data_IF_920353442905
#
_entry.id   IF_920353442905
#
_cell.length_a   1.000
_cell.length_b   1.000
_cell.length_c   1.000
_cell.angle_alpha   90.00
_cell.angle_beta   90.00
_cell.angle_gamma   90.00
#
_symmetry.space_group_name_H-M   'P 1'
#
loop_
_entity.id
_entity.type
_entity.pdbx_description
1 polymer ?
#
# COMPACT_ATOMS: atom_id res chain seq x y z
N UNK A 1 13.97 14.74 7.36
CA UNK A 1 14.72 15.43 6.59
C UNK A 1 15.74 15.25 7.21
N UNK A 2 16.47 15.27 8.82
CA UNK A 2 17.31 15.09 9.29
C UNK A 2 18.28 13.71 9.71
N UNK A 3 17.06 12.56 9.95
CA UNK A 3 17.49 11.13 9.57
C UNK A 3 17.80 10.83 8.02
N UNK A 4 18.62 9.81 7.72
CA UNK A 4 19.11 9.37 6.57
C UNK A 4 19.81 8.09 6.45
N UNK A 5 19.07 7.12 6.00
CA UNK A 5 19.11 5.80 6.18
C UNK A 5 20.72 5.30 4.92
N UNK A 6 20.91 6.21 3.87
CA UNK A 6 22.14 5.88 3.39
C UNK A 6 21.39 4.84 2.42
N UNK A 7 20.88 4.68 1.85
CA UNK A 7 20.23 3.57 1.16
C UNK A 7 20.72 3.90 -0.59
N UNK A 8 20.64 5.11 -0.58
CA UNK A 8 21.09 5.23 -2.22
C UNK A 8 23.11 4.46 -2.29
N UNK A 9 23.15 4.72 -1.37
CA UNK A 9 24.97 4.48 -1.54
C UNK A 9 24.78 2.94 -1.50
N UNK A 10 23.98 2.31 -0.65
CA UNK A 10 23.98 1.11 -0.73
C UNK A 10 23.77 -0.31 -1.41
N UNK A 11 23.03 0.40 -2.85
CA UNK A 11 22.48 0.06 -4.15
C UNK A 11 24.01 -0.25 -4.99
N UNK A 12 24.58 0.76 -4.70
CA UNK A 12 26.09 0.51 -5.35
C UNK A 12 26.95 -0.34 -5.35
N UNK A 13 27.13 -1.41 -6.40
CA UNK A 13 27.90 -2.35 -6.51
C UNK A 13 26.73 -4.03 -6.01
N UNK A 14 25.67 -3.73 -5.90
CA UNK A 14 24.44 -5.04 -5.79
C UNK A 14 24.19 -5.49 -6.85
N UNK A 15 23.98 -6.82 -6.47
CA UNK A 15 23.27 -7.55 -7.61
C UNK A 15 21.89 -7.12 -8.16
N UNK A 16 21.01 -7.44 -8.94
CA UNK A 16 19.62 -6.78 -9.21
C UNK A 16 18.68 -7.55 -8.22
N UNK A 17 19.11 -8.90 -7.83
CA UNK A 17 17.91 -9.68 -6.83
C UNK A 17 18.70 -8.97 -5.67
N UNK A 18 19.31 -8.81 -5.26
CA UNK A 18 19.95 -8.20 -3.29
C UNK A 18 19.41 -6.72 -3.87
N UNK A 19 19.12 -5.80 -5.08
CA UNK A 19 18.91 -4.36 -4.90
C UNK A 19 17.34 -4.49 -4.88
N UNK A 20 16.53 -5.52 -5.31
CA UNK A 20 15.14 -5.76 -5.27
C UNK A 20 14.88 -5.74 -4.10
N UNK A 21 15.44 -6.17 -3.07
CA UNK A 21 15.00 -7.04 -1.73
C UNK A 21 15.38 -5.50 -0.99
N UNK A 22 16.48 -4.76 -1.09
CA UNK A 22 17.29 -3.36 -0.94
C UNK A 22 16.11 -2.52 -0.74
N UNK A 23 15.34 -2.43 -2.30
CA UNK A 23 14.36 -1.61 -2.14
C UNK A 23 12.93 -1.77 -1.34
N UNK A 24 12.43 -2.90 -1.61
CA UNK A 24 11.11 -3.47 -0.97
C UNK A 24 11.74 -2.78 0.46
N UNK A 25 12.83 -2.36 1.03
CA UNK A 25 13.37 -2.53 2.64
C UNK A 25 13.22 -0.98 3.15
N UNK A 26 13.25 0.14 2.07
CA UNK A 26 13.06 1.69 2.12
C UNK A 26 11.99 1.86 3.12
N UNK A 27 10.80 1.69 3.19
CA UNK A 27 9.86 1.37 3.74
C UNK A 27 9.34 0.17 4.22
N UNK A 28 8.93 0.02 5.13
CA UNK A 28 7.88 -1.35 5.55
C UNK A 28 6.36 -1.70 5.26
N UNK A 29 6.16 -0.46 5.10
CA UNK A 29 4.28 -0.29 5.25
C UNK A 29 4.22 -0.21 3.27
N UNK A 30 5.63 0.33 2.69
CA UNK A 30 5.59 -0.27 1.10
C UNK A 30 6.22 -0.58 0.66
N UNK A 31 6.35 -1.56 0.77
CA UNK A 31 7.18 -3.20 0.70
C UNK A 31 7.17 -3.39 -0.75
N UNK A 32 5.94 -3.37 -1.35
CA UNK A 32 5.79 -4.41 -2.75
C UNK A 32 5.86 -3.05 -3.80
N UNK A 33 5.43 -1.80 -3.03
CA UNK A 33 5.26 -0.32 -4.52
C UNK A 33 6.96 -0.16 -4.34
N UNK A 34 7.68 -0.20 -3.53
CA UNK A 34 9.08 -0.02 -3.93
C UNK A 34 9.76 -0.81 -4.52
N UNK A 35 9.69 -2.01 -4.23
CA UNK A 35 10.25 -3.75 -4.91
C UNK A 35 9.72 -3.64 -6.63
N UNK A 36 8.61 -3.35 -6.79
CA UNK A 36 7.83 -3.05 -8.13
C UNK A 36 8.53 -2.00 -8.80
N UNK A 37 8.39 -1.16 -8.10
CA UNK A 37 9.01 0.31 -9.00
C UNK A 37 10.59 0.16 -9.32
N UNK A 38 11.60 -0.59 -8.64
CA UNK A 38 12.81 -0.72 -8.71
C UNK A 38 12.82 -2.08 -9.84
N UNK A 39 12.04 -2.76 -10.16
CA UNK A 39 12.35 -4.35 -11.07
C UNK A 39 11.90 -3.60 -12.22
N UNK A 40 10.41 -2.80 -12.33
CA UNK A 40 9.90 -1.90 -13.27
C UNK A 40 11.15 -0.68 -13.88
N UNK A 41 12.19 -0.40 -13.34
CA UNK A 41 13.30 0.47 -13.98
C UNK A 41 14.28 -0.57 -14.40
N UNK A 42 14.31 -1.80 -13.46
CA UNK A 42 15.74 -2.88 -14.51
C UNK A 42 14.79 -3.62 -15.53
N UNK A 43 13.91 -3.84 -15.46
CA UNK A 43 12.97 -4.32 -16.50
C UNK A 43 13.07 -3.86 -17.97
N UNK A 44 12.73 -2.58 -17.94
CA UNK A 44 12.88 -1.31 -18.56
C UNK A 44 14.15 -1.00 -19.32
N UNK A 45 15.03 -0.88 -18.35
CA UNK A 45 16.92 -1.00 -19.07
C UNK A 45 17.23 -1.78 -19.85
N UNK A 46 16.61 -3.25 -19.18
CA UNK A 46 17.46 -4.38 -19.88
C UNK A 46 16.21 -5.14 -20.97
N UNK A 47 15.40 -4.05 -21.10
CA UNK A 47 14.25 -4.72 -22.36
C UNK A 47 13.25 -6.09 -21.95
N UNK A 48 13.78 -6.51 -20.91
CA UNK A 48 13.17 -7.64 -20.22
C UNK A 48 11.60 -7.45 -20.60
N UNK A 49 10.77 -8.66 -20.60
CA UNK A 49 9.25 -8.98 -20.74
C UNK A 49 9.06 -9.87 -19.47
N UNK A 50 7.87 -9.38 -18.90
CA UNK A 50 7.29 -9.79 -17.54
C UNK A 50 6.43 -10.50 -18.15
N UNK A 51 6.19 -11.58 -17.73
CA UNK A 51 4.90 -12.68 -17.65
C UNK A 51 3.67 -11.99 -17.79
N UNK A 52 2.20 -11.90 -18.11
CA UNK A 52 1.24 -11.55 -18.06
C UNK A 52 0.38 -11.58 -16.96
N UNK A 53 0.64 -12.91 -16.33
CA UNK A 53 0.46 -13.68 -14.85
C UNK A 53 1.12 -12.65 -13.71
N UNK A 54 2.50 -12.30 -13.86
CA UNK A 54 3.42 -11.95 -12.76
C UNK A 54 3.05 -10.52 -13.08
N UNK A 55 2.05 -9.92 -13.87
CA UNK A 55 1.66 -8.32 -14.17
C UNK A 55 0.45 -8.15 -13.04
N UNK A 56 -0.42 -9.08 -13.34
CA UNK A 56 -1.57 -9.71 -12.28
C UNK A 56 -1.48 -9.82 -10.97
N UNK A 57 -0.33 -10.43 -10.41
CA UNK A 57 0.22 -10.92 -9.42
C UNK A 57 0.44 -9.70 -8.40
N UNK A 58 1.74 -9.00 -9.58
CA UNK A 58 2.44 -7.48 -8.87
C UNK A 58 1.17 -6.55 -8.51
N UNK A 59 0.17 -6.51 -9.62
CA UNK A 59 -1.33 -5.81 -9.05
C UNK A 59 -1.81 -6.27 -7.58
N UNK A 60 -2.07 -7.28 -7.99
CA UNK A 60 -2.57 -7.76 -6.52
C UNK A 60 -2.13 -7.48 -4.97
N UNK A 61 -0.47 -8.12 -5.22
CA UNK A 61 0.34 -7.31 -4.07
C UNK A 61 0.43 -6.06 -3.99
N UNK A 62 -0.01 -5.72 -4.56
CA UNK A 62 0.06 -3.73 -4.35
C UNK A 62 -1.31 -3.57 -3.64
N UNK A 63 -2.27 -4.10 -4.13
CA UNK A 63 -3.59 -3.93 -3.65
C UNK A 63 -4.17 -4.21 -2.33
N UNK A 64 -3.36 -6.00 -1.48
CA UNK A 64 -2.91 -6.06 -0.53
C UNK A 64 -2.28 -5.17 0.02
N UNK A 65 -1.12 -4.94 -0.10
CA UNK A 65 -0.31 -3.90 0.74
C UNK A 65 -1.12 -2.57 0.86
N UNK A 66 -2.14 -2.01 -0.12
CA UNK A 66 -2.70 -0.91 0.17
C UNK A 66 -3.87 -1.04 0.85
N UNK A 67 -4.01 -2.01 1.37
CA UNK A 67 -5.59 -2.50 2.06
C UNK A 67 -4.89 -2.12 3.97
N UNK A 68 -3.68 -3.26 4.05
CA UNK A 68 -3.39 -2.90 5.11
C UNK A 68 -2.59 -1.72 5.67
N UNK A 69 -2.52 -0.96 4.50
CA UNK A 69 -2.25 0.31 4.64
C UNK A 69 -3.36 1.16 5.27
N UNK A 70 -4.46 1.37 4.24
CA UNK A 70 -5.43 1.81 5.14
C UNK A 70 -6.60 1.68 6.12
N UNK A 71 -6.25 0.31 6.81
CA UNK A 71 -7.23 -0.37 7.61
C UNK A 71 -5.59 0.18 9.07
N UNK A 72 -4.65 0.62 8.80
CA UNK A 72 -3.46 0.68 9.91
C UNK A 72 -4.06 2.40 10.05
N UNK A 73 -4.00 3.17 8.66
CA UNK A 73 -4.16 4.84 8.66
C UNK A 73 -5.59 4.93 9.40
N UNK A 74 -6.81 4.57 8.84
CA UNK A 74 -7.48 4.48 9.85
C UNK A 74 -8.08 4.23 11.24
N UNK A 75 -7.34 3.36 11.58
CA UNK A 75 -6.76 3.08 13.28
C UNK A 75 -6.24 4.51 13.60
N UNK A 76 -5.51 4.71 13.28
CA UNK A 76 -3.84 5.57 13.66
C UNK A 76 -4.96 7.28 13.50
N UNK A 77 -5.78 6.96 12.99
CA UNK A 77 -7.11 8.49 12.88
C UNK A 77 -7.81 8.22 13.81
N UNK A 78 -8.12 7.23 14.57
CA UNK A 78 -9.12 6.91 15.58
C UNK A 78 -7.85 7.38 16.59
N UNK A 79 -6.86 6.92 16.81
CA UNK A 79 -5.98 6.94 18.24
C UNK A 79 -5.77 8.55 18.36
N UNK A 80 -5.31 9.16 16.84
CA UNK A 80 -5.14 10.80 17.13
C UNK A 80 -6.18 11.96 17.55
N UNK A 81 -7.56 11.14 17.84
CA UNK A 81 -8.60 12.29 18.31
C UNK A 81 -9.14 11.21 19.62
N UNK A 82 -8.52 10.51 20.03
CA UNK A 82 -8.30 9.60 21.15
C UNK A 82 -9.75 8.65 21.56
N UNK A 83 -9.90 8.24 20.18
CA UNK A 83 -10.98 7.55 20.00
C UNK A 83 -10.29 6.16 19.80
N UNK A 84 -9.95 5.72 20.76
CA UNK A 84 -9.34 4.36 21.34
C UNK A 84 -10.38 2.96 20.86
N UNK A 85 -11.66 2.92 20.91
CA UNK A 85 -12.06 1.61 20.12
C UNK A 85 -11.71 1.64 18.44
N UNK A 86 -11.75 2.92 17.43
CA UNK A 86 -11.63 3.18 16.55
C UNK A 86 -10.19 2.53 15.83
N UNK A 87 -9.16 2.76 16.76
CA UNK A 87 -7.63 2.23 16.73
C UNK A 87 -7.77 0.86 16.86
N UNK A 88 -8.37 0.25 17.64
CA UNK A 88 -8.58 -1.21 18.15
C UNK A 88 -8.54 -1.89 17.18
N UNK A 89 -10.31 -1.80 16.54
CA UNK A 89 -11.00 -2.66 15.21
C UNK A 89 -10.42 -2.69 14.28
N UNK A 90 -9.51 -1.02 13.67
CA UNK A 90 -9.21 -1.26 12.15
C UNK A 90 -7.68 -1.84 12.41
N UNK A 91 -7.32 -1.91 13.33
CA UNK A 91 -5.71 -2.85 14.06
C UNK A 91 -6.44 -4.21 13.83
N UNK A 92 -7.28 -4.79 14.89
CA UNK A 92 -7.75 -6.06 14.59
C UNK A 92 -8.09 -6.54 12.80
N UNK A 93 -8.53 -5.79 12.33
CA UNK A 93 -8.83 -6.27 10.49
C UNK A 93 -7.90 -6.00 9.88
N UNK A 94 -6.76 -5.01 10.22
CA UNK A 94 -5.24 -5.09 9.68
C UNK A 94 -4.43 -6.74 9.90
N UNK A 95 -4.64 -7.04 11.57
CA UNK A 95 -4.14 -8.33 11.96
C UNK A 95 -4.20 -9.18 11.03
N UNK A 96 -5.16 -9.14 10.94
CA UNK A 96 -6.37 -10.59 10.49
C UNK A 96 -5.84 -10.56 8.69
N UNK A 97 -5.97 -9.44 7.91
CA UNK A 97 -5.40 -9.50 6.62
C UNK A 97 -3.49 -9.92 6.64
N UNK A 98 -3.00 -9.23 7.34
CA UNK A 98 -1.39 -9.33 7.22
C UNK A 98 -1.43 -11.07 7.80
N UNK A 99 -2.25 -11.84 8.58
CA UNK A 99 -1.92 -13.01 8.97
C UNK A 99 -2.38 -13.92 7.62
N UNK A 100 -3.31 -13.70 7.01
CA UNK A 100 -3.98 -14.13 5.70
C UNK A 100 -2.91 -14.07 4.93
N UNK A 101 -2.13 -12.83 4.67
CA UNK A 101 -1.16 -12.15 3.30
C UNK A 101 0.24 -13.68 3.69
N UNK A 102 0.43 -13.91 5.02
CA UNK A 102 1.67 -14.93 6.06
C UNK A 102 1.12 -16.04 5.42
N UNK A 103 0.05 -16.45 5.56
CA UNK A 103 -0.62 -17.63 5.11
C UNK A 103 -0.71 -18.16 3.45
N UNK A 104 -1.06 -17.16 3.35
CA UNK A 104 -1.28 -17.64 1.02
C UNK A 104 0.39 -17.08 0.50
N UNK A 105 1.30 -16.21 0.92
CA UNK A 105 2.65 -15.74 0.52
C UNK A 105 4.00 -15.98 1.21
N UNK A 106 3.47 -16.30 2.64
CA UNK A 106 4.84 -16.69 3.53
C UNK A 106 5.45 -15.41 4.32
N UNK A 107 4.84 -14.44 4.31
CA UNK A 107 5.91 -13.23 4.86
C UNK A 107 4.40 -12.35 4.87
N UNK A 108 3.50 -11.62 6.19
CA UNK A 108 2.29 -10.62 6.35
C UNK A 108 2.95 -9.31 5.73
N UNK A 109 4.06 -8.68 5.23
CA UNK A 109 4.36 -7.86 4.59
C UNK A 109 4.67 -7.85 3.02
N UNK A 110 4.19 -9.28 2.74
CA UNK A 110 4.65 -9.76 1.21
C UNK A 110 5.80 -9.76 0.88
N UNK A 111 7.43 -9.82 2.03
CA UNK A 111 8.47 -9.42 1.61
C UNK A 111 8.99 -10.67 0.86
N UNK A 112 9.77 -9.75 -0.32
CA UNK A 112 10.72 -10.65 -1.36
C UNK A 112 9.55 -11.36 -2.77
N UNK A 113 8.53 -11.03 -2.49
CA UNK A 113 7.56 -11.58 -3.79
C UNK A 113 7.44 -11.12 -5.37
N UNK A 114 7.95 -10.11 -5.14
CA UNK A 114 8.42 -9.20 -6.72
C UNK A 114 9.76 -9.55 -6.60
N UNK A 115 10.27 -10.10 -7.76
CA UNK A 115 11.39 -10.12 -8.34
C UNK A 115 11.90 -9.67 -9.97
N UNK A 116 12.93 -9.09 -10.19
CA UNK A 116 13.33 -8.77 -11.94
C UNK A 116 12.83 -10.00 -12.45
N UNK A 117 11.86 -9.53 -13.55
CA UNK A 117 11.43 -10.34 -14.32
C UNK A 117 10.21 -11.21 -14.41
N UNK A 118 9.19 -11.36 -13.11
CA UNK A 118 8.37 -11.62 -12.34
C UNK A 118 7.82 -11.72 -11.19
N UNK A 119 7.63 -12.84 -10.67
CA UNK A 119 7.31 -12.57 -8.80
C UNK A 119 8.11 -14.03 -8.61
N UNK A 120 8.38 -13.60 -7.26
CA UNK A 120 8.47 -15.64 -6.62
C UNK A 120 7.21 -15.85 -6.20
N UNK A 121 6.39 -15.54 -6.05
CA UNK A 121 5.25 -15.96 -4.93
C UNK A 121 3.82 -16.46 -6.39
N UNK A 122 2.87 -17.57 -5.95
CA UNK A 122 1.84 -17.74 -7.01
C UNK A 122 0.37 -17.39 -6.02
N UNK A 123 -0.52 -17.95 -6.30
CA UNK A 123 -1.69 -17.57 -5.63
C UNK A 123 -2.03 -18.81 -6.16
N UNK A 124 -2.45 -19.89 -5.33
CA UNK A 124 -3.43 -21.29 -5.85
C UNK A 124 -5.35 -20.69 -5.58
N UNK A 125 -6.04 -21.87 -6.29
CA UNK A 125 -7.55 -20.96 -6.56
C UNK A 125 -8.11 -21.33 -5.10
N UNK A 126 -7.28 -22.33 -4.37
CA UNK A 126 -7.72 -22.11 -2.74
C UNK A 126 -7.71 -20.86 -1.79
N UNK A 127 -6.49 -20.01 -2.11
CA UNK A 127 -5.95 -18.87 -1.68
C UNK A 127 -7.12 -17.85 -2.35
N UNK A 128 -7.29 -17.73 -3.75
CA UNK A 128 -7.90 -16.99 -4.36
C UNK A 128 -9.26 -17.01 -3.48
N UNK A 129 -10.08 -17.90 -3.40
CA UNK A 129 -11.52 -18.01 -2.10
C UNK A 129 -11.18 -17.86 -1.07
N UNK A 130 -10.14 -17.70 -0.27
CA UNK A 130 -9.48 -17.05 1.27
C UNK A 130 -9.44 -15.64 0.66
N UNK A 131 -8.71 -15.49 0.04
CA UNK A 131 -8.38 -13.58 0.07
C UNK A 131 -9.81 -12.71 -0.31
N UNK A 132 -10.73 -13.48 -1.30
CA UNK A 132 -12.18 -13.10 -1.45
C UNK A 132 -13.03 -12.92 -0.63
N UNK A 133 -12.37 -14.32 0.31
CA UNK A 133 -13.85 -14.35 1.67
C UNK A 133 -13.39 -13.12 2.65
N UNK A 134 -12.07 -12.91 2.87
CA UNK A 134 -11.79 -12.17 4.07
C UNK A 134 -11.52 -10.67 3.27
N UNK A 135 -11.57 -10.31 2.24
CA UNK A 135 -12.19 -8.97 1.62
C UNK A 135 -12.93 -8.70 2.15
N UNK A 136 -14.44 -9.91 1.60
CA UNK A 136 -16.27 -9.45 2.16
C UNK A 136 -15.99 -8.91 3.03
N UNK A 137 -15.60 -9.66 4.32
CA UNK A 137 -15.69 -9.86 5.29
C UNK A 137 -14.83 -8.85 6.28
N UNK A 138 -13.81 -8.25 5.75
CA UNK A 138 -13.34 -6.80 6.27
C UNK A 138 -13.80 -5.50 5.49
N UNK A 139 -14.18 -5.69 4.36
CA UNK A 139 -15.47 -4.63 3.98
C UNK A 139 -16.55 -4.85 4.57
N UNK A 140 -17.22 -5.47 4.84
CA UNK A 140 -18.63 -5.74 5.73
C UNK A 140 -18.22 -4.66 6.85
N UNK A 141 -17.11 -4.94 7.67
CA UNK A 141 -16.72 -4.46 8.94
C UNK A 141 -16.34 -3.09 8.68
N UNK A 142 -15.52 -2.55 8.10
CA UNK A 142 -15.35 -1.31 7.65
C UNK A 142 -16.15 -0.36 7.22
N UNK A 143 -17.39 -0.93 6.58
CA UNK A 143 -18.58 -0.34 6.31
C UNK A 143 -19.41 0.51 7.94
N UNK A 144 -19.25 -0.50 8.94
CA UNK A 144 -19.84 -0.38 10.18
C UNK A 144 -19.00 0.66 11.11
N UNK A 145 -17.59 0.16 10.73
CA UNK A 145 -17.09 1.12 11.28
C UNK A 145 -16.79 2.69 11.07
N UNK A 146 -17.00 3.05 9.36
CA UNK A 146 -16.60 4.14 8.67
C UNK A 146 -18.08 4.73 9.29
N UNK A 147 -19.62 3.84 9.28
CA UNK A 147 -20.96 5.20 9.66
C UNK A 147 -20.48 5.31 11.11
N UNK A 148 -19.73 4.33 12.20
CA UNK A 148 -19.27 5.13 13.09
C UNK A 148 -18.49 6.07 13.70
N UNK A 149 -17.51 6.47 12.33
CA UNK A 149 -16.70 7.61 12.73
C UNK A 149 -17.37 8.71 11.89
N UNK A 150 -18.31 8.66 10.91
CA UNK A 150 -18.74 10.00 10.82
C UNK A 150 -19.97 10.24 11.34
N UNK A 151 -20.74 9.37 11.86
CA UNK A 151 -21.82 10.06 13.20
C UNK A 151 -21.27 10.01 14.31
N UNK A 152 -19.71 10.25 15.04
CA UNK A 152 -19.30 9.98 15.98
C UNK A 152 -18.46 12.05 16.00
N UNK A 153 -19.42 13.03 16.95
CA UNK A 153 -19.20 14.32 16.77
C UNK A 153 -17.67 14.63 17.00
N UNK A 154 -17.46 14.47 17.83
CA UNK A 154 -16.14 14.75 18.73
C UNK A 154 -14.85 14.37 17.59
N UNK A 155 -15.31 13.06 16.84
CA UNK A 155 -14.11 13.08 15.64
C UNK A 155 -14.31 13.72 14.22
N UNK A 156 -15.43 14.09 13.94
CA UNK A 156 -16.06 14.90 13.16
C UNK A 156 -15.32 16.51 13.30
N UNK A 157 -15.67 16.92 15.09
CA UNK A 157 -15.51 18.11 14.87
C UNK A 157 -13.40 18.49 14.89
N UNK A 158 -12.71 16.83 14.92
CA UNK A 158 -10.94 17.69 15.21
C UNK A 158 -10.82 17.28 13.68
N UNK A 159 -11.52 16.47 12.38
CA UNK A 159 -11.38 16.31 11.44
C UNK A 159 -12.01 17.95 10.27
N UNK A 160 -12.92 18.29 10.64
CA UNK A 160 -13.68 19.21 9.78
C UNK A 160 -12.48 20.42 9.76
N UNK A 161 -12.49 20.92 8.81
CA UNK A 161 -11.56 22.18 8.52
C UNK A 161 -10.03 21.93 9.14
N UNK A 162 -9.49 20.87 9.20
CA UNK A 162 -8.57 20.50 9.89
C UNK A 162 -7.28 20.46 8.74
N UNK A 163 -6.06 20.68 8.15
CA UNK A 163 -5.19 20.47 7.48
C UNK A 163 -5.52 21.01 6.25
N UNK A 164 -6.08 22.08 5.94
CA UNK A 164 -6.41 22.06 4.15
C UNK A 164 -5.33 22.27 3.58
N UNK A 165 -5.26 21.50 2.86
CA UNK A 165 -4.19 22.06 1.24
C UNK A 165 -4.97 22.88 0.57
N UNK A 166 -4.68 24.03 -0.01
CA UNK A 166 -5.94 24.15 -1.17
C UNK A 166 -5.20 23.75 -2.57
N UNK A 167 -6.10 24.01 -3.77
CA UNK A 167 -5.91 22.85 -4.55
C UNK A 167 -4.65 24.02 -5.42
N UNK A 168 -4.25 25.35 -5.29
CA UNK A 168 -3.29 26.00 -5.89
C UNK A 168 -1.78 25.78 -5.72
N UNK A 169 -2.00 25.36 -4.04
CA UNK A 169 -0.46 25.27 -3.26
C UNK A 169 -0.52 23.34 -3.32
N UNK A 170 -1.46 23.14 -3.54
CA UNK A 170 -1.15 21.37 -3.94
C UNK A 170 -0.76 21.00 -5.43
N UNK A 171 -1.27 22.10 -6.56
CA UNK A 171 -0.32 21.95 -7.86
C UNK A 171 0.99 22.37 -7.84
N UNK A 172 1.22 23.59 -7.10
CA UNK A 172 2.72 23.90 -6.87
C UNK A 172 3.41 22.94 -6.08
N UNK A 173 2.84 21.79 -5.13
CA UNK A 173 3.53 21.17 -4.81
C UNK A 173 4.17 19.63 -4.97
N UNK A 174 3.28 20.04 -6.28
CA UNK A 174 3.10 18.37 -7.11
C UNK A 174 2.50 17.12 -6.02
N UNK A 175 0.99 17.75 -5.18
CA UNK A 175 1.07 16.62 -4.56
C UNK A 175 0.10 15.50 -5.50
N UNK A 176 0.38 14.21 -5.14
CA UNK A 176 -0.21 13.26 -5.98
C UNK A 176 -0.75 12.07 -4.63
N UNK A 177 -1.33 11.07 -5.56
CA UNK A 177 -2.05 9.75 -4.58
C UNK A 177 -3.66 10.72 -3.75
N UNK A 178 -3.78 9.99 -2.73
CA UNK A 178 -4.41 10.28 -2.14
C UNK A 178 -4.97 11.79 -1.36
N UNK A 179 -3.24 12.15 -0.78
CA UNK A 179 -3.39 13.83 -0.82
C UNK A 179 -3.43 14.72 -1.36
N UNK A 180 -3.07 14.19 -2.74
CA UNK A 180 -3.28 15.24 -3.82
C UNK A 180 -5.11 14.97 -4.30
N UNK A 181 -5.70 14.16 -4.60
CA UNK A 181 -7.10 13.94 -4.63
C UNK A 181 -7.73 14.45 -3.85
N UNK A 182 -7.56 14.34 -2.61
CA UNK A 182 -8.40 15.19 -1.70
C UNK A 182 -8.13 16.80 -1.47
N UNK A 183 -7.03 17.34 -1.85
CA UNK A 183 -6.73 18.51 -2.02
C UNK A 183 -6.71 18.96 -3.77
N UNK A 184 -8.09 18.11 -4.45
CA UNK A 184 -8.68 18.63 -5.69
C UNK A 184 -7.71 18.34 -6.89
N UNK A 185 -6.84 17.84 -6.73
CA UNK A 185 -5.83 17.22 -7.83
C UNK A 185 -6.26 15.79 -8.44
N UNK A 186 -6.52 16.13 -10.04
CA UNK A 186 -6.81 14.41 -10.80
C UNK A 186 -5.70 13.63 -11.63
N UNK A 187 -4.49 14.25 -10.88
CA UNK A 187 -3.94 13.55 -11.56
C UNK A 187 -3.46 12.17 -10.83
N UNK A 188 -3.08 10.51 -11.56
CA UNK A 188 -3.37 9.23 -10.71
C UNK A 188 -2.76 9.03 -12.24
N UNK A 189 -1.22 8.33 -11.20
CA UNK A 189 0.02 7.73 -11.82
C UNK A 189 -0.77 6.69 -12.25
N UNK A 190 -1.62 5.24 -11.96
CA UNK A 190 -2.32 4.35 -12.47
C UNK A 190 -2.92 4.52 -13.99
N UNK A 191 -3.43 5.60 -13.82
CA UNK A 191 -4.31 6.56 -14.61
C UNK A 191 -3.16 7.07 -16.32
N UNK A 192 -2.35 7.44 -15.97
CA UNK A 192 -1.31 8.13 -16.91
C UNK A 192 -0.15 6.87 -16.85
N UNK A 193 0.28 5.88 -16.77
CA UNK A 193 0.67 4.92 -16.68
C UNK A 193 0.34 3.42 -16.22
N UNK A 194 -0.58 2.67 -17.55
CA UNK A 194 -1.06 1.93 -16.65
C UNK A 194 -0.10 0.87 -16.95
N UNK A 195 0.43 -0.49 -15.77
CA UNK A 195 1.29 -0.98 -15.92
C UNK A 195 0.29 -2.53 -16.04
N UNK A 196 -0.75 -2.63 -15.26
CA UNK A 196 -1.94 -3.86 -15.49
C UNK A 196 -2.96 -3.53 -16.11
N UNK A 197 -3.31 -4.81 -16.63
CA UNK A 197 -4.94 -4.36 -17.54
C UNK A 197 -5.57 -4.27 -16.91
#
# INVERSE_FOLDING_TARGET
>A
GYTHKGTEKRFEGMDLDTGARLAGRVSGDTHIAYAWAYCMAVETATASQVPERAVWLRALFLEIERIANHLGDLGYLGNDVALGFGFMQFWRLKEDWLRLSAKLFGHRYLFDCIVPGGVAKDLTDSGKADLAAEADRIEAEVRSLKAIYDEHATLQDRFTNTGICKPDLAARLGLTGLAGRASAQTWDARAQFPQAP
#
